data_IF_021657429335
#
_entry.id   IF_021657429335
#
_cell.length_a   1.000
_cell.length_b   1.000
_cell.length_c   1.000
_cell.angle_alpha   90.00
_cell.angle_beta   90.00
_cell.angle_gamma   90.00
#
_symmetry.space_group_name_H-M   'P 1'
#
loop_
_entity.id
_entity.type
_entity.pdbx_description
1 polymer ?
#
# COMPACT_ATOMS: atom_id res chain seq x y z
N UNK A 1 -3.10 4.65 -17.87
CA UNK A 1 -2.74 5.76 -16.93
C UNK A 1 -2.69 7.11 -17.24
N UNK A 2 -2.84 7.82 -16.74
CA UNK A 2 -2.74 9.41 -17.17
C UNK A 2 -1.27 9.50 -17.44
N UNK A 3 -1.01 10.31 -18.21
CA UNK A 3 0.33 10.87 -18.54
C UNK A 3 0.94 12.33 -18.03
N UNK A 4 -0.59 12.57 -16.87
CA UNK A 4 0.35 13.95 -16.59
C UNK A 4 -0.48 14.43 -15.17
N UNK A 5 -0.46 13.41 -14.42
CA UNK A 5 -0.90 13.27 -12.98
C UNK A 5 0.23 14.14 -12.25
N UNK A 6 -0.24 15.32 -11.66
CA UNK A 6 0.17 16.17 -10.67
C UNK A 6 -0.42 15.51 -9.55
N UNK A 7 1.52 15.22 -8.42
CA UNK A 7 1.49 14.44 -7.56
C UNK A 7 1.08 15.19 -6.35
N UNK A 8 1.58 16.74 -6.78
CA UNK A 8 1.37 17.57 -5.47
C UNK A 8 -0.15 18.40 -5.58
N UNK A 9 -0.94 17.92 -6.58
CA UNK A 9 -1.98 18.37 -6.30
C UNK A 9 -3.39 17.48 -6.18
N UNK A 10 -3.08 16.23 -6.05
CA UNK A 10 -4.02 15.26 -6.04
C UNK A 10 -3.20 13.76 -5.47
N UNK A 11 -3.89 12.83 -5.00
CA UNK A 11 -3.43 11.76 -4.70
C UNK A 11 -3.75 10.93 -5.81
N UNK A 12 -2.61 9.78 -6.57
CA UNK A 12 -3.23 8.27 -6.95
C UNK A 12 -3.99 7.31 -6.00
N UNK A 13 -4.00 7.58 -5.14
CA UNK A 13 -4.71 6.42 -4.01
C UNK A 13 -4.82 7.19 -2.90
N UNK A 14 -6.55 7.77 -2.33
CA UNK A 14 -6.55 7.76 -1.35
C UNK A 14 -6.88 6.35 -0.52
N UNK A 15 -6.19 6.28 0.55
CA UNK A 15 -6.78 4.58 1.41
C UNK A 15 -7.62 5.24 2.40
N UNK A 16 -8.64 5.02 3.01
CA UNK A 16 -9.44 4.63 4.01
C UNK A 16 -9.47 3.90 4.91
N UNK A 17 -8.88 3.52 6.57
CA UNK A 17 -8.97 2.50 7.21
C UNK A 17 -10.69 3.17 7.83
N UNK A 18 -11.22 2.47 7.02
CA UNK A 18 -12.62 2.47 7.49
C UNK A 18 -12.98 1.57 8.80
N UNK A 19 -12.31 0.63 9.47
CA UNK A 19 -12.24 0.53 10.78
C UNK A 19 -11.03 -0.34 11.20
N UNK A 20 -11.03 0.11 12.20
CA UNK A 20 -9.82 -1.06 13.12
C UNK A 20 -9.83 -2.47 13.48
N UNK A 21 -11.98 -3.18 13.13
CA UNK A 21 -11.89 -4.29 14.03
C UNK A 21 -11.16 -5.41 12.76
N UNK A 22 -11.15 -6.42 13.24
CA UNK A 22 -10.14 -7.68 12.41
C UNK A 22 -10.13 -8.80 13.69
N UNK A 23 -10.61 -10.11 12.85
CA UNK A 23 -10.69 -11.08 13.52
C UNK A 23 -9.22 -11.85 14.09
N UNK A 24 -8.74 -11.25 12.53
CA UNK A 24 -7.50 -11.96 12.68
C UNK A 24 -5.89 -11.27 13.10
N UNK A 25 -4.86 -12.17 13.56
CA UNK A 25 -4.01 -11.65 14.20
C UNK A 25 -2.65 -11.50 14.14
N UNK A 26 -2.64 -11.06 12.35
CA UNK A 26 -1.33 -11.27 11.73
C UNK A 26 -0.47 -10.46 12.61
N UNK A 27 1.21 -10.78 12.31
CA UNK A 27 2.64 -10.79 12.44
C UNK A 27 2.51 -9.12 12.18
N UNK A 28 2.31 -9.10 11.08
CA UNK A 28 2.76 -7.98 10.53
C UNK A 28 1.74 -6.42 10.12
N UNK A 29 0.69 -6.60 11.50
CA UNK A 29 -0.31 -5.86 11.12
C UNK A 29 0.06 -4.42 11.42
N UNK A 30 -0.08 -3.76 10.80
CA UNK A 30 0.22 -2.17 10.88
C UNK A 30 -1.04 -1.42 11.50
N UNK A 31 -2.02 -1.54 11.41
CA UNK A 31 -3.20 -1.09 12.03
C UNK A 31 -3.56 -1.31 13.77
N UNK A 32 -2.29 -2.65 14.54
CA UNK A 32 -2.54 -2.95 15.49
C UNK A 32 -3.97 -3.36 15.53
N UNK A 33 -4.69 -4.36 14.73
CA UNK A 33 -5.96 -4.21 14.65
C UNK A 33 -6.52 -4.88 15.67
N UNK A 34 -7.53 -4.58 16.01
CA UNK A 34 -8.60 -5.22 17.34
C UNK A 34 -9.73 -6.30 17.12
N UNK A 35 -10.33 -6.87 17.77
CA UNK A 35 -11.38 -7.69 17.80
C UNK A 35 -12.89 -7.05 17.17
N UNK A 36 -12.86 -5.88 17.90
CA UNK A 36 -14.04 -4.93 18.20
C UNK A 36 -13.84 -3.36 17.67
N UNK A 37 -14.56 -2.86 17.32
CA UNK A 37 -14.69 -1.45 16.49
C UNK A 37 -14.34 -0.47 17.62
N UNK A 38 -13.53 0.37 17.17
CA UNK A 38 -13.12 1.39 17.80
C UNK A 38 -13.89 2.36 17.79
N UNK A 39 -14.52 3.15 19.47
CA UNK A 39 -15.95 3.61 19.69
C UNK A 39 -15.58 4.94 19.36
N UNK A 40 -15.10 5.37 18.59
CA UNK A 40 -14.24 6.94 18.28
C UNK A 40 -14.53 6.82 16.48
N UNK A 41 -14.57 5.59 15.86
CA UNK A 41 -14.77 5.35 14.61
C UNK A 41 -15.17 6.45 13.43
N UNK A 42 -15.07 7.27 12.24
CA UNK A 42 -15.90 8.03 11.55
C UNK A 42 -17.26 7.10 11.59
N UNK A 43 -18.50 8.22 11.69
CA UNK A 43 -19.75 7.36 11.54
C UNK A 43 -20.66 7.41 9.98
N UNK A 44 -20.98 6.63 9.52
CA UNK A 44 -21.70 6.66 8.20
C UNK A 44 -21.30 8.05 7.47
N UNK A 45 -22.47 9.33 8.05
CA UNK A 45 -22.49 10.39 7.78
C UNK A 45 -20.86 11.37 7.64
N UNK A 46 -19.89 10.87 8.66
CA UNK A 46 -18.50 11.57 8.33
C UNK A 46 -17.66 10.58 7.82
N UNK A 47 -18.26 9.32 7.27
CA UNK A 47 -17.21 8.35 5.82
C UNK A 47 -17.73 9.15 4.76
N UNK A 48 -18.87 9.60 4.72
CA UNK A 48 -19.49 10.34 3.25
C UNK A 48 -18.82 11.72 2.97
N UNK A 49 -18.46 12.50 4.21
CA UNK A 49 -17.73 13.60 4.10
C UNK A 49 -16.52 13.22 3.71
N UNK A 50 -15.83 12.44 3.73
CA UNK A 50 -14.68 11.76 3.62
C UNK A 50 -14.70 11.06 1.97
N UNK A 51 -15.73 11.03 1.93
CA UNK A 51 -16.15 10.50 0.22
C UNK A 51 -15.95 11.89 -0.46
N UNK A 52 -16.93 12.70 -0.26
CA UNK A 52 -16.86 14.30 -0.90
C UNK A 52 -15.67 14.72 -1.34
N UNK A 53 -14.67 14.83 -0.27
CA UNK A 53 -13.35 15.23 -0.09
C UNK A 53 -12.77 14.33 -0.87
N UNK A 54 -12.82 13.59 -0.92
CA UNK A 54 -11.82 12.81 -1.82
C UNK A 54 -12.50 13.24 -3.75
N UNK A 55 -13.80 13.26 -3.71
CA UNK A 55 -14.35 13.59 -4.92
C UNK A 55 -13.92 14.94 -5.48
N UNK A 56 -13.39 15.90 -4.52
CA UNK A 56 -13.08 17.38 -4.42
C UNK A 56 -11.05 16.80 -5.53
N UNK A 57 -10.16 15.98 -5.19
CA UNK A 57 -9.69 15.98 -5.62
C UNK A 57 -9.88 15.77 -7.43
N UNK A 58 -10.46 14.93 -7.80
CA UNK A 58 -10.95 14.73 -9.20
C UNK A 58 -11.77 13.54 -9.58
N UNK A 59 -12.35 13.81 -10.59
CA UNK A 59 -13.43 12.54 -11.04
C UNK A 59 -12.65 11.52 -11.12
N UNK A 60 -13.05 10.05 -10.71
CA UNK A 60 -12.79 8.90 -10.75
C UNK A 60 -11.51 8.74 -9.30
N UNK A 61 -11.46 9.57 -8.66
CA UNK A 61 -10.15 9.45 -8.06
C UNK A 61 -10.41 8.44 -6.95
N UNK A 62 -9.74 6.93 -7.02
CA UNK A 62 -9.87 5.84 -6.78
C UNK A 62 -9.05 6.00 -4.82
N UNK A 63 -10.47 5.44 -4.08
CA UNK A 63 -10.66 5.54 -2.88
C UNK A 63 -10.46 3.94 -2.56
N UNK A 64 -9.81 3.43 -1.62
CA UNK A 64 -9.02 1.95 -1.40
C UNK A 64 -9.95 1.83 0.38
N UNK A 65 -11.26 1.30 0.04
CA UNK A 65 -11.30 0.97 1.76
C UNK A 65 -10.49 -0.03 2.41
N UNK A 66 -9.82 -0.03 3.32
CA UNK A 66 -8.85 -1.04 4.39
C UNK A 66 -9.51 -0.81 5.85
N UNK A 67 -8.71 -1.35 6.45
CA UNK A 67 -9.04 -1.34 7.96
C UNK A 67 -8.05 -2.54 8.24
N UNK A 68 -8.55 -3.10 10.09
CA UNK A 68 -8.87 -4.56 10.32
C UNK A 68 -9.01 -4.92 9.00
N UNK A 69 -10.58 -5.44 9.12
CA UNK A 69 -11.40 -6.40 8.14
C UNK A 69 -12.23 -4.68 7.98
N UNK A 70 -12.70 -4.63 6.56
CA UNK A 70 -13.34 -3.23 6.55
C UNK A 70 -15.20 -4.44 6.17
N UNK A 71 -15.52 -5.50 6.10
CA UNK A 71 -16.60 -6.55 6.04
C UNK A 71 -17.10 -6.35 7.57
N UNK A 72 -16.19 -5.42 8.68
CA UNK A 72 -16.65 -5.62 9.62
C UNK A 72 -17.60 -4.51 10.10
N UNK A 73 -17.17 -3.59 8.95
CA UNK A 73 -18.27 -2.20 9.13
C UNK A 73 -19.62 -2.55 8.62
N UNK A 74 -21.00 -2.43 9.33
CA UNK A 74 -22.11 -2.80 9.06
C UNK A 74 -22.72 -1.86 7.91
N UNK A 75 -22.27 -0.55 7.70
CA UNK A 75 -22.27 0.51 6.17
C UNK A 75 -21.77 0.42 5.02
N UNK A 76 -20.51 -0.73 5.10
CA UNK A 76 -19.59 -0.73 4.03
C UNK A 76 -20.05 -0.97 2.52
N UNK A 77 -21.63 -1.48 2.33
CA UNK A 77 -21.91 -1.49 1.22
C UNK A 77 -22.42 -0.54 0.86
N UNK A 78 -23.23 0.75 1.65
CA UNK A 78 -23.69 2.05 1.72
C UNK A 78 -22.56 2.94 1.16
N UNK A 79 -21.11 2.75 2.13
CA UNK A 79 -20.19 3.88 1.35
C UNK A 79 -20.10 3.00 0.53
N UNK A 80 -19.80 2.31 0.21
CA UNK A 80 -19.44 1.96 -1.97
C UNK A 80 -20.30 2.11 -2.76
N UNK A 81 -21.85 2.08 -2.12
CA UNK A 81 -22.25 2.85 -3.45
C UNK A 81 -22.52 4.16 -3.18
N UNK A 82 -22.65 4.87 -2.04
CA UNK A 82 -22.88 6.28 -2.21
C UNK A 82 -20.95 7.00 -2.97
N UNK A 83 -20.18 6.52 -2.98
CA UNK A 83 -18.75 6.55 -3.26
C UNK A 83 -19.15 6.23 -5.02
N UNK A 84 -19.49 5.34 -5.53
CA UNK A 84 -19.78 5.13 -6.98
C UNK A 84 -20.63 6.31 -7.73
N UNK A 85 -21.97 6.35 -6.77
CA UNK A 85 -22.89 7.53 -7.21
C UNK A 85 -22.41 8.70 -7.50
N UNK A 86 -21.16 9.53 -6.50
CA UNK A 86 -20.47 10.69 -6.36
C UNK A 86 -19.65 10.49 -7.76
N UNK A 87 -19.20 9.36 -8.13
CA UNK A 87 -18.21 9.19 -9.34
C UNK A 87 -16.95 8.59 -9.02
N UNK A 88 -16.61 8.45 -7.96
CA UNK A 88 -15.02 7.65 -7.61
C UNK A 88 -15.03 6.16 -7.99
N UNK A 89 -13.60 5.61 -7.68
CA UNK A 89 -13.55 4.65 -8.09
C UNK A 89 -13.29 3.71 -7.02
N UNK A 90 -14.11 2.94 -6.28
CA UNK A 90 -13.83 2.40 -5.34
C UNK A 90 -13.48 1.14 -5.68
N UNK A 91 -12.04 0.98 -4.37
CA UNK A 91 -11.95 -0.56 -3.90
C UNK A 91 -11.49 -1.06 -2.63
N UNK A 92 -11.68 -2.15 -2.72
CA UNK A 92 -11.62 -3.12 -1.38
C UNK A 92 -10.40 -3.70 -0.97
N UNK A 93 -9.81 -3.41 0.53
CA UNK A 93 -8.86 -4.86 0.85
C UNK A 93 -9.04 -5.44 2.00
N UNK A 94 -10.23 -6.32 2.11
CA UNK A 94 -10.35 -7.29 3.12
C UNK A 94 -9.38 -8.08 3.59
N UNK A 95 -9.71 -8.41 4.82
CA UNK A 95 -8.88 -9.31 5.32
C UNK A 95 -8.93 -11.21 4.68
N UNK A 96 -10.10 -11.29 4.00
CA UNK A 96 -10.17 -12.85 3.69
C UNK A 96 -10.39 -13.44 4.75
N UNK A 97 -11.44 -12.87 5.39
CA UNK A 97 -11.73 -14.09 6.24
C UNK A 97 -13.63 -14.47 5.90
N UNK A 98 -14.36 -15.40 6.46
CA UNK A 98 -15.58 -15.92 6.17
C UNK A 98 -16.66 -14.82 6.03
N UNK A 99 -16.71 -13.89 6.60
CA UNK A 99 -17.38 -12.71 6.55
C UNK A 99 -17.33 -12.05 4.92
N UNK A 100 -16.53 -12.67 4.34
CA UNK A 100 -16.23 -12.33 2.61
C UNK A 100 -16.98 -13.47 2.17
N UNK A 101 -18.07 -13.25 2.15
CA UNK A 101 -18.88 -14.36 1.12
C UNK A 101 -19.46 -14.16 0.03
N UNK A 102 -19.40 -15.00 -0.97
CA UNK A 102 -20.04 -14.63 -2.23
C UNK A 102 -21.27 -13.54 -2.68
N UNK A 103 -21.86 -13.81 -1.27
CA UNK A 103 -23.10 -13.19 -1.39
C UNK A 103 -22.77 -11.49 -1.03
N UNK A 104 -22.08 -11.32 -0.16
CA UNK A 104 -21.50 -9.99 -0.03
C UNK A 104 -20.60 -9.38 -0.70
N UNK A 105 -20.10 -10.27 -1.52
CA UNK A 105 -19.22 -9.73 -2.96
C UNK A 105 -20.23 -9.13 -3.99
N UNK A 106 -21.17 -10.37 -4.62
CA UNK A 106 -22.08 -9.55 -5.33
C UNK A 106 -22.63 -8.53 -4.81
N UNK A 107 -23.14 -8.24 -3.44
CA UNK A 107 -23.61 -6.95 -3.01
C UNK A 107 -22.78 -5.69 -2.88
N UNK A 108 -21.44 -5.51 -2.94
CA UNK A 108 -20.84 -4.95 -2.82
C UNK A 108 -20.04 -4.49 -4.90
N UNK A 109 -20.03 -5.52 -6.08
CA UNK A 109 -20.00 -5.23 -7.30
C UNK A 109 -21.03 -4.73 -7.37
N UNK A 110 -22.72 -4.61 -7.32
CA UNK A 110 -23.55 -4.43 -7.10
C UNK A 110 -23.63 -3.02 -6.79
N UNK A 111 -22.86 -2.28 -5.93
CA UNK A 111 -22.75 -1.43 -5.25
C UNK A 111 -21.57 -0.34 -6.26
N UNK A 112 -21.16 -0.97 -6.86
CA UNK A 112 -20.46 -0.21 -7.35
C UNK A 112 -18.70 -0.46 -7.21
N UNK A 113 -18.18 -1.40 -6.59
CA UNK A 113 -16.99 -1.86 -6.22
C UNK A 113 -16.25 -2.43 -7.50
N UNK A 114 -15.14 -1.66 -7.70
CA UNK A 114 -14.46 -2.00 -9.21
C UNK A 114 -13.39 -2.44 -9.27
N UNK A 115 -12.54 -3.13 -8.05
CA UNK A 115 -10.99 -3.94 -7.88
C UNK A 115 -11.43 -4.21 -6.32
N UNK A 116 -10.59 -5.61 -5.64
CA UNK A 116 -10.36 -5.88 -4.50
C UNK A 116 -9.10 -6.54 -4.22
N UNK A 117 -8.23 -6.51 -3.56
CA UNK A 117 -6.95 -6.69 -3.04
C UNK A 117 -7.32 -7.57 -1.58
N UNK A 118 -6.51 -9.00 -2.03
CA UNK A 118 -6.44 -10.05 -0.89
C UNK A 118 -4.70 -9.78 -0.62
N UNK A 119 -4.75 -10.46 0.81
CA UNK A 119 -3.39 -10.70 1.12
C UNK A 119 -2.85 -12.04 0.89
N UNK A 120 -1.35 -12.79 0.46
CA UNK A 120 -1.22 -13.69 0.64
C UNK A 120 0.00 -13.49 1.02
N UNK A 121 0.56 -13.98 2.06
CA UNK A 121 1.60 -14.33 2.74
C UNK A 121 2.24 -15.45 3.02
N UNK A 122 1.77 -16.99 1.79
CA UNK A 122 2.89 -17.70 1.95
C UNK A 122 2.56 -18.72 0.87
N UNK A 123 2.74 -19.49 0.41
CA UNK A 123 2.81 -20.25 -1.05
C UNK A 123 1.86 -21.68 -0.45
N UNK A 124 1.33 -21.86 0.79
CA UNK A 124 0.68 -22.34 1.17
C UNK A 124 0.04 -22.51 2.53
N UNK A 125 -0.81 -23.26 2.80
CA UNK A 125 -1.63 -22.89 4.40
C UNK A 125 -0.41 -23.06 5.43
N UNK A 126 0.47 -23.61 5.62
CA UNK A 126 1.57 -23.82 7.07
C UNK A 126 1.78 -22.59 7.05
N UNK A 127 2.60 -21.85 5.66
CA UNK A 127 3.15 -20.52 5.66
C UNK A 127 2.57 -18.98 6.40
N UNK A 128 1.23 -19.43 5.37
CA UNK A 128 0.05 -18.14 5.20
C UNK A 128 -0.82 -18.36 6.58
N UNK A 129 -1.12 -19.32 7.12
CA UNK A 129 -1.48 -19.55 8.42
C UNK A 129 -1.04 -18.63 9.35
N UNK A 130 0.52 -19.41 9.84
CA UNK A 130 1.20 -19.26 10.45
C UNK A 130 1.42 -17.48 11.16
N UNK A 131 1.79 -16.89 9.61
CA UNK A 131 1.96 -15.06 9.57
C UNK A 131 0.72 -14.78 9.56
N UNK A 132 -0.66 -15.17 9.40
CA UNK A 132 -1.39 -14.42 9.59
C UNK A 132 -2.28 -14.69 11.00
N UNK A 133 -1.91 -15.63 11.46
CA UNK A 133 -1.78 -15.75 12.81
C UNK A 133 -3.30 -16.52 13.14
N UNK A 134 -3.65 -17.34 12.43
CA UNK A 134 -5.54 -17.64 11.90
C UNK A 134 -4.93 -18.95 11.11
N UNK A 135 -5.67 -20.04 11.94
CA UNK A 135 -5.49 -21.38 11.53
C UNK A 135 -6.87 -21.50 10.09
N UNK A 136 -5.98 -21.73 9.03
CA UNK A 136 -7.48 -21.67 8.05
C UNK A 136 -7.52 -20.08 7.01
N UNK A 137 -6.99 -19.65 7.75
CA UNK A 137 -6.84 -17.81 6.84
C UNK A 137 -6.47 -18.23 5.08
N UNK A 138 -5.57 -19.36 4.86
CA UNK A 138 -5.45 -20.11 3.53
C UNK A 138 -6.46 -19.99 2.76
N UNK A 139 -7.51 -20.87 3.31
CA UNK A 139 -8.64 -21.66 2.50
C UNK A 139 -9.51 -20.42 2.31
N UNK A 140 -9.45 -19.69 3.66
CA UNK A 140 -10.44 -18.29 2.93
C UNK A 140 -10.00 -17.47 2.04
N UNK A 141 -8.59 -17.28 2.02
CA UNK A 141 -8.63 -16.34 1.15
C UNK A 141 -8.65 -17.14 0.13
N UNK A 142 -7.78 -18.15 -0.46
CA UNK A 142 -8.43 -18.94 -1.93
C UNK A 142 -10.00 -18.86 -2.09
N UNK A 143 -10.54 -19.21 -1.53
CA UNK A 143 -11.96 -19.05 -1.49
C UNK A 143 -12.72 -17.57 -1.44
N UNK A 144 -11.97 -16.54 -1.00
CA UNK A 144 -12.45 -15.21 -1.90
C UNK A 144 -11.67 -14.94 -2.77
N UNK A 145 -10.47 -15.16 -3.01
CA UNK A 145 -10.20 -15.70 -4.72
C UNK A 145 -11.39 -16.08 -5.58
N UNK A 146 -11.84 -16.87 -5.52
CA UNK A 146 -12.46 -17.71 -6.02
C UNK A 146 -14.01 -16.79 -6.22
N UNK A 147 -14.57 -16.42 -5.29
CA UNK A 147 -15.41 -15.13 -4.93
C UNK A 147 -15.12 -13.87 -5.75
N UNK A 148 -13.88 -13.12 -5.94
CA UNK A 148 -13.85 -12.06 -6.63
C UNK A 148 -13.80 -12.85 -8.42
N UNK A 149 -13.18 -13.75 -8.52
CA UNK A 149 -13.34 -14.34 -10.17
C UNK A 149 -14.89 -14.63 -10.54
N UNK A 150 -15.37 -14.98 -9.39
CA UNK A 150 -17.28 -15.67 -9.54
C UNK A 150 -18.09 -13.75 -9.65
N UNK A 151 -17.01 -12.65 -9.58
CA UNK A 151 -18.35 -11.58 -9.19
C UNK A 151 -17.75 -10.70 -10.53
N UNK A 152 -16.68 -10.74 -11.09
CA UNK A 152 -16.15 -10.38 -12.15
C UNK A 152 -14.69 -9.22 -11.51
N UNK A 153 -15.13 -9.23 -10.73
CA UNK A 153 -13.61 -7.93 -9.77
C UNK A 153 -12.19 -8.27 -10.14
N UNK A 154 -11.40 -7.57 -10.65
CA UNK A 154 -10.04 -7.37 -11.00
C UNK A 154 -9.92 -7.62 -9.50
N UNK A 155 -8.74 -8.82 -9.49
CA UNK A 155 -8.12 -9.13 -8.12
C UNK A 155 -6.50 -8.99 -8.22
N UNK A 156 -6.49 -7.93 -7.19
CA UNK A 156 -4.63 -7.89 -6.73
C UNK A 156 -4.05 -8.73 -5.69
N UNK A 157 -3.01 -8.80 -5.25
CA UNK A 157 -2.52 -9.67 -4.33
C UNK A 157 -1.87 -8.72 -3.77
N UNK A 158 -1.63 -9.01 -2.57
CA UNK A 158 -1.02 -8.15 -1.52
C UNK A 158 0.11 -9.21 -1.13
N UNK A 159 1.65 -9.17 -0.49
CA UNK A 159 2.42 -9.72 -0.10
C UNK A 159 3.76 -9.10 0.97
N UNK A 160 3.68 -9.16 1.89
CA UNK A 160 4.55 -8.75 2.75
C UNK A 160 6.09 -8.89 2.99
N UNK A 161 7.20 -8.77 2.42
CA UNK A 161 8.23 -9.54 2.33
C UNK A 161 9.23 -8.94 3.96
N UNK A 162 9.38 -9.68 4.62
CA UNK A 162 10.31 -9.86 5.77
C UNK A 162 11.24 -11.05 6.00
N UNK A 163 11.78 -11.50 6.74
CA UNK A 163 12.89 -12.61 6.75
C UNK A 163 12.08 -14.00 6.86
N UNK A 164 10.44 -13.50 7.39
CA UNK A 164 9.98 -15.00 7.17
C UNK A 164 9.44 -15.78 6.06
N UNK A 165 9.16 -14.29 5.44
CA UNK A 165 8.40 -14.88 4.24
C UNK A 165 9.04 -14.75 2.54
N UNK A 166 10.20 -14.03 2.71
CA UNK A 166 11.05 -13.73 1.39
C UNK A 166 11.13 -14.78 0.90
N UNK A 167 11.26 -16.23 0.99
CA UNK A 167 11.64 -17.15 0.78
C UNK A 167 10.33 -17.75 -0.47
N UNK A 168 9.03 -17.60 0.41
CA UNK A 168 7.93 -17.67 -0.08
C UNK A 168 7.65 -16.88 -1.17
N UNK A 169 7.95 -16.19 -1.86
CA UNK A 169 8.02 -15.24 -2.89
C UNK A 169 7.63 -15.82 -4.00
N UNK A 170 8.55 -17.06 -4.62
CA UNK A 170 8.07 -17.97 -5.89
C UNK A 170 6.96 -18.81 -6.09
N UNK A 171 6.55 -18.64 -4.91
CA UNK A 171 5.52 -20.64 -4.31
C UNK A 171 4.25 -19.42 -4.63
N UNK A 172 4.09 -17.99 -3.69
CA UNK A 172 3.39 -17.03 -4.11
C UNK A 172 3.30 -16.56 -5.49
N UNK A 173 4.26 -16.53 -6.55
CA UNK A 173 3.96 -15.89 -7.48
C UNK A 173 2.87 -16.82 -8.15
N UNK A 174 3.16 -18.47 -8.35
CA UNK A 174 2.33 -19.44 -8.74
C UNK A 174 1.47 -19.25 -8.39
N UNK A 175 0.63 -18.56 -7.09
CA UNK A 175 -0.54 -18.92 -6.61
C UNK A 175 -1.03 -17.34 -7.05
N UNK A 176 -0.47 -16.66 -7.47
CA UNK A 176 -0.96 -15.21 -7.61
C UNK A 176 -1.23 -15.37 -9.38
N UNK A 177 -0.75 -16.39 -10.23
CA UNK A 177 -1.17 -16.71 -11.10
C UNK A 177 -2.51 -17.35 -11.45
N UNK A 178 -2.28 -18.44 -10.52
CA UNK A 178 -3.63 -19.53 -10.57
C UNK A 178 -4.31 -18.97 -10.27
N UNK A 179 -4.71 -17.63 -8.86
CA UNK A 179 -6.16 -16.89 -9.17
C UNK A 179 -6.07 -15.97 -10.18
N UNK A 180 -5.54 -15.70 -11.69
CA UNK A 180 -5.52 -14.97 -12.16
C UNK A 180 -5.77 -13.25 -12.16
N UNK A 181 -5.01 -13.10 -10.60
CA UNK A 181 -5.11 -11.29 -10.43
C UNK A 181 -4.22 -11.15 -11.39
N UNK A 182 -4.80 -10.04 -11.57
CA UNK A 182 -4.32 -8.74 -12.40
C UNK A 182 -2.89 -7.70 -12.10
N UNK A 183 -2.68 -7.94 -10.54
CA UNK A 183 -1.80 -6.76 -10.40
C UNK A 183 -1.01 -8.13 -8.94
N UNK A 184 -0.31 -8.07 -9.17
CA UNK A 184 0.94 -8.61 -7.63
C UNK A 184 1.73 -7.36 -7.26
N UNK A 185 1.11 -6.91 -5.80
CA UNK A 185 1.74 -5.78 -4.76
C UNK A 185 2.44 -6.13 -3.79
N UNK A 186 3.90 -5.83 -3.84
CA UNK A 186 4.36 -6.57 -2.97
C UNK A 186 5.32 -5.65 -1.43
N UNK A 187 4.90 -5.69 -0.51
CA UNK A 187 5.09 -4.75 0.57
C UNK A 187 6.36 -5.03 1.25
N UNK A 188 7.18 -4.15 1.49
CA UNK A 188 8.58 -4.39 1.99
C UNK A 188 8.31 -3.87 3.36
N UNK A 189 8.91 -4.52 4.55
CA UNK A 189 8.47 -4.34 6.05
C UNK A 189 8.92 -3.15 6.17
N UNK A 190 7.71 -2.07 6.66
CA UNK A 190 8.18 -1.17 7.49
C UNK A 190 7.76 -1.38 9.12
N UNK A 191 7.92 -1.23 10.23
CA UNK A 191 8.33 -1.58 11.87
C UNK A 191 7.24 -0.92 12.09
N UNK A 192 6.57 -0.94 11.94
CA UNK A 192 4.92 -0.10 12.39
C UNK A 192 4.16 -1.13 13.37
N UNK A 193 3.02 -0.91 14.16
CA UNK A 193 2.45 -1.67 14.52
C UNK A 193 3.07 -2.70 15.33
N UNK A 194 2.49 -3.93 14.72
CA UNK A 194 3.02 -5.68 15.34
C UNK A 194 3.99 -6.20 14.68
N UNK A 195 4.45 -5.00 13.25
CA UNK A 195 5.36 -5.53 12.04
C UNK A 195 6.56 -5.18 12.81
N UNK A 196 6.53 -4.37 13.69
CA UNK A 196 8.20 -3.93 14.76
C UNK A 196 8.31 -5.33 15.01
N UNK A 197 7.70 -6.52 15.45
CA UNK A 197 8.10 -7.58 15.84
C UNK A 197 9.02 -8.46 14.95
N UNK A 198 8.78 -7.84 13.96
CA UNK A 198 9.28 -8.92 12.63
C UNK A 198 10.74 -8.74 12.38
N UNK A 199 11.88 -9.19 12.14
CA UNK A 199 12.83 -8.60 10.95
C UNK A 199 12.77 -8.64 10.23
N UNK A 200 12.90 -7.40 9.43
CA UNK A 200 13.36 -6.99 8.09
C UNK A 200 14.11 -7.78 7.25
N UNK A 201 14.32 -8.02 6.08
CA UNK A 201 15.67 -8.56 4.96
C UNK A 201 16.72 -7.91 5.26
N UNK A 202 18.05 -8.75 5.09
CA UNK A 202 18.91 -7.49 4.25
C UNK A 202 19.04 -6.53 3.06
N UNK A 203 19.66 -5.53 3.38
CA UNK A 203 19.63 -4.66 2.06
C UNK A 203 19.67 -5.09 1.03
N UNK A 204 20.97 -5.90 0.64
CA UNK A 204 21.29 -6.20 -0.47
C UNK A 204 20.33 -8.09 -0.92
N UNK A 205 19.37 -8.34 -0.07
CA UNK A 205 18.62 -9.42 0.02
C UNK A 205 17.07 -8.48 -0.92
N UNK A 206 16.96 -7.64 -0.65
CA UNK A 206 16.19 -6.43 -0.79
C UNK A 206 16.21 -5.96 -2.39
N UNK A 207 17.54 -5.63 -2.45
CA UNK A 207 17.93 -5.32 -3.94
C UNK A 207 17.68 -6.91 -4.82
N UNK A 208 18.11 -7.94 -4.73
CA UNK A 208 17.92 -9.26 -5.28
C UNK A 208 16.79 -9.70 -5.45
N UNK A 209 15.87 -9.70 -4.11
CA UNK A 209 14.38 -9.69 -4.64
C UNK A 209 13.56 -8.38 -5.86
N UNK A 210 14.00 -7.17 -5.76
CA UNK A 210 13.48 -6.15 -6.69
C UNK A 210 14.03 -6.65 -7.64
N UNK A 211 15.37 -6.76 -7.88
CA UNK A 211 15.72 -7.58 -9.49
C UNK A 211 14.66 -8.52 -10.21
N UNK A 212 14.75 -9.80 -9.03
CA UNK A 212 14.06 -10.86 -9.63
C UNK A 212 12.76 -10.50 -9.79
N UNK A 213 11.81 -9.21 -9.05
CA UNK A 213 10.10 -8.79 -9.12
C UNK A 213 10.44 -8.74 -10.58
N UNK A 214 11.75 -7.61 -11.24
CA UNK A 214 11.19 -6.97 -12.50
C UNK A 214 11.64 -7.57 -13.29
N UNK A 215 11.82 -9.41 -13.59
CA UNK A 215 12.30 -10.34 -14.35
C UNK A 215 11.07 -10.81 -14.51
N UNK A 216 10.15 -11.60 -12.94
CA UNK A 216 8.86 -11.91 -12.66
C UNK A 216 8.30 -10.49 -13.86
N UNK A 217 7.91 -9.30 -13.58
CA UNK A 217 6.55 -8.17 -14.22
C UNK A 217 7.22 -8.51 -16.16
N UNK A 218 8.35 -8.61 -16.42
CA UNK A 218 8.42 -9.15 -17.75
C UNK A 218 7.90 -10.66 -18.03
N UNK A 219 7.68 -11.56 -17.36
CA UNK A 219 7.40 -12.49 -18.04
C UNK A 219 6.19 -13.49 -17.57
N UNK A 220 5.39 -12.70 -16.23
CA UNK A 220 4.43 -13.03 -15.96
C UNK A 220 2.43 -12.40 -16.33
N UNK A 221 1.55 -12.49 -16.75
CA UNK A 221 0.14 -11.86 -17.39
C UNK A 221 -0.28 -10.74 -16.54
N UNK A 222 0.41 -10.53 -15.35
CA UNK A 222 -0.08 -10.01 -14.12
C UNK A 222 0.98 -8.95 -14.00
N UNK A 223 0.32 -7.89 -13.47
CA UNK A 223 1.24 -6.51 -13.12
C UNK A 223 1.89 -6.83 -11.53
N UNK A 224 3.74 -6.03 -11.62
CA UNK A 224 4.12 -5.96 -10.24
C UNK A 224 4.53 -5.23 -9.93
N UNK A 225 4.50 -4.19 -8.81
CA UNK A 225 4.80 -3.35 -8.31
C UNK A 225 5.12 -3.61 -6.65
N UNK A 226 6.15 -2.87 -6.30
CA UNK A 226 5.98 -2.75 -4.75
C UNK A 226 6.00 -1.11 -3.95
N UNK A 227 5.40 -1.80 -2.86
CA UNK A 227 5.23 -0.67 -1.87
C UNK A 227 6.05 -0.65 -0.58
N UNK A 228 6.20 0.76 -0.26
CA UNK A 228 7.44 0.73 0.78
C UNK A 228 8.62 0.27 0.14
N UNK A 229 8.72 0.41 -0.79
CA UNK A 229 10.30 0.11 -1.66
C UNK A 229 10.26 0.54 -3.14
N UNK A 230 10.68 2.21 -3.16
CA UNK A 230 10.38 2.99 -4.22
C UNK A 230 11.90 2.75 -5.15
N UNK A 231 13.23 2.06 -4.36
CA UNK A 231 14.08 2.10 -4.93
C UNK A 231 14.14 0.54 -5.78
N UNK A 232 13.35 0.10 -6.17
CA UNK A 232 12.62 -0.85 -6.94
C UNK A 232 12.80 -0.22 -8.68
N UNK A 233 12.52 1.05 -8.94
CA UNK A 233 12.47 2.20 -9.81
C UNK A 233 14.00 2.31 -9.94
N UNK A 234 15.22 2.40 -9.14
CA UNK A 234 16.65 2.51 -9.23
C UNK A 234 17.04 1.42 -10.03
N UNK A 235 16.29 0.10 -9.52
CA UNK A 235 16.85 -1.45 -10.12
C UNK A 235 16.38 -1.15 -11.34
N UNK A 236 15.33 -1.07 -11.77
CA UNK A 236 14.43 -1.19 -12.95
C UNK A 236 15.49 -0.30 -13.94
N UNK A 237 15.89 1.33 -13.69
CA UNK A 237 16.63 2.16 -14.19
C UNK A 237 17.91 1.45 -14.63
N UNK A 238 18.87 0.64 -13.63
CA UNK A 238 20.51 0.14 -13.74
C UNK A 238 20.29 -1.07 -14.72
N UNK A 239 19.35 -1.67 -14.47
CA UNK A 239 18.68 -2.87 -15.37
C UNK A 239 18.56 -2.58 -17.06
N UNK A 240 17.97 -1.38 -17.03
CA UNK A 240 18.13 -1.16 -18.72
C UNK A 240 18.70 -0.20 -19.37
N UNK A 241 19.94 0.13 -17.99
CA UNK A 241 21.19 0.96 -18.57
C UNK A 241 22.21 -0.08 -19.16
N UNK A 242 21.98 -0.80 -18.44
CA UNK A 242 22.73 -2.42 -18.71
C UNK A 242 22.44 -2.79 -19.89
N UNK A 243 21.05 -2.77 -20.53
CA UNK A 243 20.83 -3.73 -21.57
C UNK A 243 20.46 -2.62 -23.39
N UNK A 244 21.22 -1.33 -22.77
CA UNK A 244 21.31 -0.45 -23.73
C UNK A 244 19.79 0.26 -24.74
N UNK A 245 19.14 -0.24 -23.87
CA UNK A 245 17.70 0.53 -23.79
C UNK A 245 17.45 1.30 -22.97
N UNK A 246 17.47 2.94 -23.67
CA UNK A 246 17.64 4.07 -22.78
C UNK A 246 15.92 4.39 -23.75
N UNK A 247 14.53 3.74 -23.54
CA UNK A 247 13.83 4.15 -23.80
C UNK A 247 12.60 4.65 -22.42
N UNK A 248 13.00 5.78 -22.01
CA UNK A 248 11.49 6.37 -21.24
C UNK A 248 10.91 6.19 -19.84
N UNK A 249 11.76 5.31 -18.74
CA UNK A 249 11.63 5.34 -18.09
C UNK A 249 11.74 6.95 -17.30
N UNK A 250 10.57 7.37 -17.37
CA UNK A 250 10.60 9.32 -16.95
C UNK A 250 11.10 8.97 -15.61
N UNK A 251 11.40 10.37 -15.45
CA UNK A 251 12.29 10.59 -14.35
C UNK A 251 11.47 11.21 -13.52
N UNK A 252 10.10 11.42 -13.24
CA UNK A 252 9.45 11.41 -12.59
C UNK A 252 9.21 10.18 -11.42
N UNK A 253 9.40 10.72 -10.65
CA UNK A 253 9.03 9.90 -9.00
C UNK A 253 7.64 9.29 -9.19
N UNK A 254 7.45 8.33 -8.33
CA UNK A 254 6.37 7.24 -8.40
C UNK A 254 5.96 7.42 -7.25
N UNK A 255 4.56 6.78 -6.78
CA UNK A 255 4.02 6.81 -5.49
C UNK A 255 4.69 7.26 -4.54
N UNK A 256 4.68 7.39 -3.33
CA UNK A 256 5.02 7.37 -1.91
C UNK A 256 4.61 7.93 -1.18
N UNK A 257 4.92 8.01 0.26
CA UNK A 257 4.16 8.40 1.34
C UNK A 257 4.01 9.90 0.95
N UNK A 258 2.84 10.48 1.01
CA UNK A 258 2.90 12.42 0.90
C UNK A 258 3.10 12.57 -0.76
N UNK A 259 3.46 11.70 -1.43
CA UNK A 259 3.44 11.94 -2.75
C UNK A 259 2.80 11.15 -3.74
N UNK A 260 1.54 11.79 -4.03
CA UNK A 260 0.68 10.15 -4.70
C UNK A 260 -0.16 9.24 -3.82
N UNK A 261 -0.08 9.62 -2.13
CA UNK A 261 -0.78 8.18 -1.35
C UNK A 261 -0.83 9.80 -0.40
N UNK A 262 -2.43 9.15 -0.34
CA UNK A 262 -2.71 9.58 1.09
C UNK A 262 -3.47 8.92 1.65
N UNK A 263 -3.85 9.02 3.57
CA UNK A 263 -4.14 7.54 4.64
C UNK A 263 -5.09 8.59 5.20
N UNK A 264 -6.43 7.96 5.40
CA UNK A 264 -7.14 8.52 6.40
C UNK A 264 -7.44 7.42 7.40
N UNK A 265 -7.54 7.40 8.54
CA UNK A 265 -7.40 6.64 9.48
C UNK A 265 -9.17 6.38 10.28
N UNK A 266 -8.82 5.42 10.50
CA UNK A 266 -10.80 4.93 11.37
C UNK A 266 -11.34 6.15 12.16
N UNK A 267 -10.24 7.29 12.73
CA UNK A 267 -10.55 8.41 13.66
C UNK A 267 -10.72 9.21 12.83
N UNK A 268 -10.50 9.23 11.03
CA UNK A 268 -10.16 10.77 10.79
C UNK A 268 -9.28 11.15 10.53
N UNK A 269 -7.79 10.86 11.55
CA UNK A 269 -6.38 11.78 11.09
C UNK A 269 -5.89 11.19 9.39
N UNK A 270 -5.55 12.43 9.45
CA UNK A 270 -4.74 12.67 7.68
C UNK A 270 -3.03 11.75 8.28
N UNK A 271 -2.92 10.87 7.75
CA UNK A 271 -1.52 10.75 7.48
C UNK A 271 -0.90 10.12 5.94
N UNK A 272 0.07 11.07 5.60
CA UNK A 272 0.69 10.71 4.02
C UNK A 272 0.95 9.23 3.99
N UNK A 273 0.97 8.10 4.81
CA UNK A 273 0.69 6.41 4.13
C UNK A 273 0.85 6.08 5.85
N UNK A 274 -0.30 5.60 5.54
CA UNK A 274 -1.01 4.15 6.51
C UNK A 274 0.40 3.61 7.24
N UNK A 275 1.61 3.52 6.84
CA UNK A 275 2.92 3.04 7.57
C UNK A 275 3.83 4.53 7.85
N UNK A 276 3.39 5.63 7.95
CA UNK A 276 3.86 6.99 8.84
C UNK A 276 2.48 7.82 9.20
N UNK A 277 2.64 7.10 10.65
CA UNK A 277 1.58 7.47 11.66
C UNK A 277 1.57 8.43 11.80
N UNK A 278 2.34 10.19 11.21
CA UNK A 278 2.15 11.06 11.69
C UNK A 278 1.37 12.65 11.14
N UNK A 279 0.00 12.79 11.97
CA UNK A 279 -1.11 13.08 11.51
C UNK A 279 -0.37 14.83 11.02
N UNK A 280 -1.21 15.34 9.44
CA UNK A 280 -1.35 16.53 9.61
C UNK A 280 -2.41 16.95 9.40
N UNK A 281 -3.52 16.51 9.98
CA UNK A 281 -4.70 17.18 10.14
C UNK A 281 -5.86 16.05 10.16
N UNK A 282 -7.07 16.63 10.33
CA UNK A 282 -8.30 15.53 11.06
C UNK A 282 -9.79 15.76 10.21
N UNK A 283 -10.14 14.75 9.49
CA UNK A 283 -11.49 15.02 9.36
C UNK A 283 -12.57 14.72 10.24
N UNK A 284 -13.67 15.34 9.94
CA UNK A 284 -14.12 16.28 9.35
C UNK A 284 -13.77 17.80 9.66
N UNK A 285 -12.45 18.06 10.53
CA UNK A 285 -12.19 19.17 11.25
C UNK A 285 -11.52 20.18 10.53
N UNK A 286 -10.79 19.45 9.17
CA UNK A 286 -9.77 19.71 8.46
C UNK A 286 -10.47 19.31 6.58
N UNK A 287 -10.10 20.13 6.23
CA UNK A 287 -10.06 19.74 4.84
C UNK A 287 -9.02 19.22 4.32
N UNK A 288 -9.28 18.04 3.54
CA UNK A 288 -8.67 16.83 3.67
C UNK A 288 -7.75 17.52 2.09
N UNK A 289 -8.55 18.25 1.26
CA UNK A 289 -7.39 18.82 0.07
C UNK A 289 -6.43 19.45 0.29
N UNK A 290 -6.89 20.27 1.07
CA UNK A 290 -6.04 22.07 1.88
C UNK A 290 -4.86 21.21 2.40
N UNK A 291 -5.07 19.95 3.58
CA UNK A 291 -3.92 19.12 3.73
C UNK A 291 -3.01 18.38 3.14
N UNK A 292 -3.53 18.09 2.22
CA UNK A 292 -3.04 17.06 1.05
C UNK A 292 -2.48 17.89 0.39
N UNK A 293 -2.41 19.29 0.12
CA UNK A 293 -2.29 20.23 -0.57
C UNK A 293 -0.70 20.97 -0.13
N UNK A 294 -1.46 21.25 1.26
CA UNK A 294 -0.18 22.57 1.56
C UNK A 294 -0.08 22.22 3.00
N UNK A 295 -0.22 21.56 3.81
CA UNK A 295 0.73 21.15 5.05
C UNK A 295 1.83 20.75 4.82
N UNK A 296 2.52 21.48 5.68
CA UNK A 296 4.07 21.22 5.76
C UNK A 296 5.00 20.09 6.10
N UNK A 297 4.14 18.67 6.33
CA UNK A 297 4.36 17.04 6.44
C UNK A 297 4.20 17.09 4.94
N UNK A 298 3.57 17.15 4.18
CA UNK A 298 3.42 16.75 2.89
C UNK A 298 3.85 17.66 1.75
N UNK A 299 3.94 18.68 2.03
CA UNK A 299 5.09 19.70 1.19
C UNK A 299 6.86 19.40 1.17
N UNK A 300 6.88 18.87 2.83
CA UNK A 300 8.54 18.09 2.74
C UNK A 300 8.50 16.74 2.35
N UNK A 301 7.82 16.35 2.22
CA UNK A 301 7.87 14.75 1.67
C UNK A 301 7.93 15.10 0.21
N UNK A 302 7.39 16.01 -0.57
CA UNK A 302 7.65 16.11 -2.00
C UNK A 302 8.75 16.81 -2.19
N UNK A 303 9.33 17.54 -1.33
CA UNK A 303 10.94 18.43 -1.70
C UNK A 303 11.86 16.86 -1.70
N UNK A 304 12.21 16.74 -2.66
CA UNK A 304 13.20 15.25 -2.90
C UNK A 304 14.38 16.14 -2.65
N UNK A 305 15.10 17.70 -2.70
CA UNK A 305 15.99 18.51 -2.02
C UNK A 305 16.22 18.38 -0.82
N UNK A 306 15.19 18.35 -0.07
CA UNK A 306 15.35 18.13 1.46
C UNK A 306 15.79 17.25 2.20
N UNK A 307 15.78 15.98 1.52
CA UNK A 307 16.29 14.63 1.67
C UNK A 307 17.69 14.93 2.43
N UNK A 308 17.67 14.08 3.67
CA UNK A 308 19.33 13.79 4.40
C UNK A 308 19.93 12.88 4.04
N UNK A 309 20.80 12.42 4.46
CA UNK A 309 22.05 11.50 4.22
C UNK A 309 21.77 11.01 3.05
N UNK A 310 22.32 9.57 2.76
CA UNK A 310 22.44 8.66 1.19
C UNK A 310 21.39 8.72 0.79
N UNK A 311 20.16 8.80 0.62
CA UNK A 311 19.10 9.54 -0.05
C UNK A 311 18.93 10.87 -0.50
N UNK A 312 19.87 11.87 -0.29
CA UNK A 312 19.90 13.61 -0.44
C UNK A 312 20.58 13.32 -1.12
N UNK A 313 22.19 12.34 -1.23
CA UNK A 313 23.10 13.27 -1.89
C UNK A 313 22.97 12.01 -3.08
N UNK A 314 21.89 11.18 -3.04
CA UNK A 314 21.71 10.11 -4.46
C UNK A 314 21.41 10.41 -5.76
N UNK A 315 21.65 10.21 -6.83
CA UNK A 315 21.51 10.45 -8.32
C UNK A 315 19.83 9.97 -8.67
N UNK A 316 19.70 9.17 -7.75
CA UNK A 316 18.20 8.79 -8.02
C UNK A 316 17.19 9.51 -7.15
N UNK A 317 17.59 10.27 -6.25
CA UNK A 317 16.69 10.81 -5.37
C UNK A 317 15.22 11.24 -6.25
N UNK A 318 15.77 11.74 -7.06
CA UNK A 318 13.81 12.22 -7.83
C UNK A 318 13.63 11.19 -8.51
N UNK A 319 13.73 10.07 -8.64
CA UNK A 319 12.70 9.12 -9.16
C UNK A 319 12.41 7.70 -7.95
N UNK A 320 13.37 7.94 -7.23
CA UNK A 320 13.52 6.89 -5.64
C UNK A 320 13.31 7.40 -4.80
N UNK A 321 13.90 8.53 -3.82
CA UNK A 321 13.63 9.12 -2.74
C UNK A 321 13.45 8.39 -1.10
N UNK A 322 13.55 6.65 -1.74
CA UNK A 322 13.47 5.78 -0.50
C UNK A 322 12.10 5.92 0.26
N UNK A 323 12.14 4.61 0.97
CA UNK A 323 10.53 4.56 1.71
C UNK A 323 10.83 5.90 2.92
N UNK A 324 10.27 6.65 2.75
CA UNK A 324 9.42 7.85 4.09
C UNK A 324 9.51 7.31 5.02
N UNK A 325 8.60 6.54 5.16
CA UNK A 325 7.46 5.54 6.43
C UNK A 325 8.74 5.02 7.38
N UNK A 326 9.48 4.34 5.98
CA UNK A 326 10.76 3.12 6.51
C UNK A 326 11.52 4.23 7.40
N UNK A 327 11.87 5.06 6.82
CA UNK A 327 13.25 6.42 7.27
C UNK A 327 12.61 6.83 8.89
N UNK A 328 11.51 7.33 8.58
CA UNK A 328 10.70 7.88 9.76
C UNK A 328 10.20 6.57 11.11
N UNK A 329 9.90 5.42 10.56
CA UNK A 329 9.78 4.13 11.81
C UNK A 329 11.58 3.84 12.69
N UNK A 330 12.18 4.07 11.76
CA UNK A 330 13.84 3.71 12.19
C UNK A 330 14.51 4.94 12.88
N UNK A 331 14.68 6.26 12.19
CA UNK A 331 15.20 7.24 12.93
C UNK A 331 14.12 8.36 13.34
N UNK A 332 13.06 8.36 13.27
CA UNK A 332 11.86 9.16 13.87
C UNK A 332 12.03 10.58 12.81
N UNK A 333 12.70 10.27 11.37
CA UNK A 333 13.16 12.05 10.47
C UNK A 333 12.34 10.64 9.12
N UNK A 334 11.43 11.56 8.89
CA UNK A 334 10.77 11.00 7.59
C UNK A 334 11.54 11.35 6.51
N UNK A 335 12.36 12.43 6.69
CA UNK A 335 13.65 13.28 5.59
C UNK A 335 14.98 12.16 5.44
N UNK A 336 14.96 11.28 6.61
CA UNK A 336 16.40 10.28 6.28
C UNK A 336 16.47 9.05 5.50
N UNK A 337 17.54 8.95 5.36
CA UNK A 337 17.77 7.74 4.40
C UNK A 337 17.50 6.31 4.76
N UNK A 338 16.65 5.61 3.53
CA UNK A 338 15.91 4.51 3.95
C UNK A 338 16.90 3.36 4.28
N UNK A 339 17.08 3.09 5.45
CA UNK A 339 18.02 2.05 5.53
C UNK A 339 18.24 0.68 5.05
N UNK A 340 17.01 0.26 4.22
CA UNK A 340 17.06 -1.04 3.73
C UNK A 340 17.51 -0.52 1.71
N UNK A 341 17.87 0.46 1.58
CA UNK A 341 18.53 0.51 0.36
C UNK A 341 20.26 0.53 0.60
N UNK A 342 20.78 -0.48 0.12
CA UNK A 342 22.12 -0.74 -0.43
C UNK A 342 22.79 0.23 -0.97
N UNK A 343 22.46 0.77 -1.76
CA UNK A 343 22.92 1.88 -2.54
C UNK A 343 23.74 2.98 -1.73
N UNK A 344 25.24 3.01 -2.44
CA UNK A 344 25.90 3.77 -1.75
C UNK A 344 26.09 5.03 -2.86
N UNK A 345 25.83 6.17 -2.84
CA UNK A 345 25.84 7.24 -3.98
C UNK A 345 27.65 7.64 -3.84
N UNK A 346 27.95 7.75 -5.16
CA UNK A 346 29.29 8.12 -5.59
C UNK A 346 30.00 9.28 -4.64
N UNK A 347 30.88 9.19 -4.25
CA UNK A 347 31.36 9.91 -3.19
C UNK A 347 30.50 10.39 -1.89
N UNK A 348 29.89 9.67 -1.41
CA UNK A 348 29.03 9.52 0.09
C UNK A 348 29.78 8.83 0.86
N UNK A 349 30.50 9.23 2.04
CA UNK A 349 31.28 8.65 2.94
C UNK A 349 29.89 8.20 3.95
N UNK A 350 30.26 7.09 3.96
CA UNK A 350 28.89 6.68 4.82
C UNK A 350 29.11 6.06 6.38
N UNK A 351 30.39 7.25 6.71
CA UNK A 351 31.17 6.50 8.59
C UNK A 351 30.10 8.22 9.34
N UNK A 352 29.72 8.94 8.21
CA UNK A 352 28.27 10.11 9.06
C UNK A 352 27.24 10.25 8.87
N UNK A 353 26.19 8.72 8.81
CA UNK A 353 25.10 8.38 8.48
C UNK A 353 24.28 7.63 9.19
#
# INVERSE_FOLDING_TARGET
MNRDLDTSRRPMVLIWEVTQACELACEHCRADAQSARHPDELTTEEGKAVLDSAREFADNQLVVLSGGDPCKRPDLTELVRYGDEIGLSMSLTPSGTDELTGDVLAALSDAGLRRMALSLDGGDAAAHDAFRGEAGSFAETVRAAEHAKTAGLPLQINTTVCAQTVDQLPAIRDRVREFGAVLWSVFFLVPVGRGRLLDPIAPERADAVMEWLAETADEEPFGVKTTEAPHYRRVKLQRRAGDGADRGLRRRGGIVAGDGFAFVSHTGEIYPSGFLPEAAGTVPADDLVDVYRNSDLFTALRDRDALSGKCGACEFRHVCGGSRSRAYATTGDPLASDPLCPHVPEGFDAAGD
#
